data_IF_139889674103
#
_entry.id   IF_139889674103
#
_cell.length_a   1.000
_cell.length_b   1.000
_cell.length_c   1.000
_cell.angle_alpha   90.00
_cell.angle_beta   90.00
_cell.angle_gamma   90.00
#
_symmetry.space_group_name_H-M   'P 1'
#
loop_
_entity.id
_entity.type
_entity.pdbx_description
1 polymer ?
#
# COMPACT_ATOMS: atom_id res chain seq x y z
N UNK A 1 0.16 -41.09 -36.39
CA UNK A 1 0.50 -39.98 -37.46
C UNK A 1 2.02 -39.73 -37.28
N UNK A 2 3.09 -40.22 -38.71
CA UNK A 2 4.49 -40.50 -38.07
C UNK A 2 4.92 -39.22 -37.28
N UNK A 3 5.53 -39.15 -36.15
CA UNK A 3 6.89 -38.04 -35.55
C UNK A 3 7.63 -38.74 -37.05
N UNK A 4 8.24 -38.08 -37.89
CA UNK A 4 9.86 -38.38 -38.85
C UNK A 4 10.41 -37.70 -37.19
N UNK A 5 11.29 -38.28 -36.50
CA UNK A 5 12.30 -38.12 -36.40
C UNK A 5 13.66 -37.81 -37.06
N UNK A 6 13.60 -36.74 -37.39
CA UNK A 6 14.77 -35.94 -37.85
C UNK A 6 15.23 -35.08 -36.87
N UNK A 7 16.48 -36.28 -36.49
CA UNK A 7 17.63 -35.30 -35.33
C UNK A 7 18.27 -34.32 -36.32
N UNK A 8 18.02 -33.44 -36.94
CA UNK A 8 18.27 -32.45 -37.26
C UNK A 8 18.86 -31.18 -36.18
N UNK A 9 19.95 -31.31 -35.50
CA UNK A 9 20.10 -30.20 -34.87
C UNK A 9 20.37 -29.41 -35.55
N UNK A 10 19.57 -28.29 -35.27
CA UNK A 10 19.32 -26.70 -35.75
C UNK A 10 20.46 -26.09 -34.89
N UNK A 11 21.58 -25.51 -35.59
CA UNK A 11 22.38 -24.38 -34.85
C UNK A 11 21.46 -23.16 -34.71
N UNK A 12 21.02 -22.41 -34.10
CA UNK A 12 20.39 -21.36 -33.78
C UNK A 12 21.18 -20.27 -33.30
N UNK A 13 21.58 -19.06 -34.03
CA UNK A 13 22.35 -17.77 -33.66
C UNK A 13 21.47 -17.16 -33.40
N UNK A 14 21.97 -16.13 -32.07
CA UNK A 14 21.92 -15.17 -31.45
C UNK A 14 22.32 -13.91 -32.47
N UNK A 15 21.72 -12.96 -33.06
CA UNK A 15 22.68 -11.98 -33.57
C UNK A 15 22.31 -10.68 -33.44
N UNK A 16 22.67 -9.67 -32.98
CA UNK A 16 22.60 -8.33 -32.74
C UNK A 16 22.20 -7.82 -34.14
N UNK A 17 21.18 -6.89 -34.39
CA UNK A 17 20.69 -6.48 -35.73
C UNK A 17 20.31 -5.03 -35.88
N UNK A 18 20.39 -4.28 -36.21
CA UNK A 18 19.58 -2.68 -36.51
C UNK A 18 18.42 -2.90 -36.79
N UNK A 19 17.41 -2.58 -35.65
CA UNK A 19 15.83 -2.40 -35.47
C UNK A 19 15.45 -2.14 -37.00
N UNK A 20 15.87 -1.05 -37.88
CA UNK A 20 15.29 -0.68 -39.52
C UNK A 20 15.11 -2.00 -40.06
N UNK A 21 16.35 -3.12 -39.79
CA UNK A 21 16.51 -4.24 -40.81
C UNK A 21 15.26 -5.11 -40.28
N UNK A 22 14.74 -5.39 -39.15
CA UNK A 22 13.45 -5.87 -38.82
C UNK A 22 12.32 -5.56 -39.08
N UNK A 23 11.74 -6.46 -39.74
CA UNK A 23 10.15 -6.00 -40.58
C UNK A 23 9.03 -6.87 -40.11
N UNK A 24 8.01 -6.10 -39.24
CA UNK A 24 6.98 -6.66 -38.43
C UNK A 24 6.13 -6.89 -39.46
N UNK A 25 5.02 -7.77 -39.17
CA UNK A 25 4.30 -8.15 -40.05
C UNK A 25 3.09 -7.77 -40.03
N UNK A 26 2.32 -7.55 -40.98
CA UNK A 26 1.07 -5.93 -40.66
C UNK A 26 0.05 -7.22 -41.03
N UNK A 27 -0.15 -8.78 -40.72
CA UNK A 27 -1.37 -9.49 -40.71
C UNK A 27 -0.87 -10.31 -39.59
N UNK A 28 -0.21 -9.87 -38.98
CA UNK A 28 -0.18 -10.77 -37.12
C UNK A 28 -1.54 -10.61 -36.43
N UNK A 29 -2.51 -11.02 -36.37
CA UNK A 29 -3.39 -12.01 -35.69
C UNK A 29 -3.28 -11.70 -34.27
N UNK A 30 -2.01 -11.35 -33.44
CA UNK A 30 -1.81 -11.04 -32.02
C UNK A 30 -1.72 -9.29 -31.61
N UNK A 31 -2.68 -8.43 -31.06
CA UNK A 31 -2.96 -7.22 -30.85
C UNK A 31 -2.21 -7.26 -29.43
N UNK A 32 -1.23 -5.80 -29.34
CA UNK A 32 -0.50 -5.66 -28.36
C UNK A 32 -0.93 -4.07 -27.93
N UNK A 33 -1.80 -4.25 -26.41
CA UNK A 33 -2.03 -3.08 -26.19
C UNK A 33 -0.53 -2.04 -25.45
N UNK A 34 -1.14 -0.82 -25.40
CA UNK A 34 0.17 -0.13 -25.03
C UNK A 34 0.85 -0.41 -23.63
N UNK A 35 -0.14 -0.28 -22.46
CA UNK A 35 0.10 -1.07 -21.74
C UNK A 35 0.79 -2.40 -21.52
N UNK A 36 0.86 -3.29 -22.21
CA UNK A 36 1.51 -4.84 -22.21
C UNK A 36 2.82 -4.58 -23.05
N UNK A 37 2.66 -3.54 -23.71
CA UNK A 37 4.40 -2.68 -24.50
C UNK A 37 5.07 -2.07 -23.63
N UNK A 38 4.24 -1.21 -22.44
CA UNK A 38 5.59 -0.60 -21.21
C UNK A 38 6.08 -2.18 -20.95
N UNK A 39 4.97 -3.03 -20.33
CA UNK A 39 5.66 -3.78 -19.12
C UNK A 39 6.61 -4.51 -20.25
N UNK A 40 6.91 -5.09 -21.01
CA UNK A 40 7.49 -5.60 -21.88
C UNK A 40 9.01 -4.40 -22.30
N UNK A 41 8.67 -3.37 -22.28
CA UNK A 41 9.68 -2.49 -22.27
C UNK A 41 10.23 -2.07 -20.69
N UNK A 42 9.65 -2.56 -19.74
CA UNK A 42 10.32 -2.27 -18.26
C UNK A 42 10.95 -3.53 -18.12
N UNK A 43 10.78 -4.76 -18.49
CA UNK A 43 11.41 -5.71 -18.42
C UNK A 43 12.87 -5.81 -19.51
N UNK A 44 12.72 -5.33 -20.50
CA UNK A 44 13.86 -5.04 -21.24
C UNK A 44 15.16 -3.48 -20.59
N UNK A 45 14.37 -3.20 -20.19
CA UNK A 45 15.40 -2.03 -19.67
C UNK A 45 15.85 -2.71 -18.14
N UNK A 46 15.53 -3.08 -17.56
CA UNK A 46 16.03 -3.65 -16.12
C UNK A 46 17.16 -5.01 -16.20
N UNK A 47 16.40 -5.69 -17.30
CA UNK A 47 17.15 -7.28 -17.54
C UNK A 47 18.10 -7.76 -18.74
N UNK A 48 17.76 -6.37 -19.44
CA UNK A 48 18.26 -5.97 -20.89
C UNK A 48 17.14 -6.51 -21.64
N UNK A 49 17.35 -7.23 -23.13
CA UNK A 49 17.10 -8.04 -24.02
C UNK A 49 17.26 -9.27 -24.36
N UNK A 50 16.97 -10.15 -23.11
CA UNK A 50 16.99 -11.00 -22.52
C UNK A 50 16.46 -12.68 -23.80
N UNK A 51 15.44 -12.18 -23.98
CA UNK A 51 14.75 -12.86 -25.08
C UNK A 51 14.53 -12.29 -26.48
N UNK A 52 15.19 -13.19 -27.34
CA UNK A 52 15.60 -12.86 -28.87
C UNK A 52 14.15 -12.81 -29.80
N UNK A 53 13.95 -11.42 -30.51
CA UNK A 53 12.87 -11.89 -31.66
C UNK A 53 13.42 -12.62 -33.07
N UNK A 54 12.25 -13.82 -33.36
CA UNK A 54 12.14 -14.61 -33.81
C UNK A 54 12.11 -13.83 -35.53
N UNK A 55 12.50 -14.23 -36.39
CA UNK A 55 12.49 -13.87 -38.08
C UNK A 55 12.56 -14.66 -38.93
N UNK A 56 12.47 -14.97 -39.92
CA UNK A 56 12.16 -15.29 -41.18
C UNK A 56 13.54 -15.21 -41.81
N UNK A 57 14.46 -15.88 -43.41
CA UNK A 57 15.42 -15.29 -44.24
C UNK A 57 14.80 -13.70 -44.50
N UNK A 58 13.57 -13.56 -44.76
CA UNK A 58 13.56 -11.96 -45.07
C UNK A 58 13.07 -10.67 -44.15
N UNK A 59 13.88 -11.10 -42.67
CA UNK A 59 13.62 -10.22 -41.60
C UNK A 59 12.35 -9.97 -41.12
N UNK A 60 11.61 -11.00 -41.59
CA UNK A 60 9.97 -10.57 -41.30
C UNK A 60 10.03 -11.14 -40.14
N UNK A 61 9.44 -10.51 -38.82
CA UNK A 61 8.75 -10.89 -37.63
C UNK A 61 7.57 -12.57 -37.48
N UNK A 62 8.54 -13.58 -36.69
CA UNK A 62 7.46 -14.72 -36.93
C UNK A 62 7.51 -14.74 -35.44
N UNK A 63 7.68 -14.42 -34.37
CA UNK A 63 7.84 -14.14 -32.80
C UNK A 63 8.15 -12.71 -32.29
N UNK A 64 7.83 -12.16 -31.22
CA UNK A 64 8.40 -11.10 -30.43
C UNK A 64 7.68 -9.79 -30.80
N UNK A 65 6.49 -9.85 -31.57
CA UNK A 65 5.93 -7.94 -32.11
C UNK A 65 6.12 -6.61 -30.80
N UNK A 66 5.60 -7.73 -29.55
CA UNK A 66 5.32 -7.03 -28.47
C UNK A 66 7.03 -6.76 -28.53
N UNK A 67 7.91 -7.11 -27.99
CA UNK A 67 9.39 -6.73 -27.55
C UNK A 67 9.62 -5.94 -29.07
N UNK A 68 9.43 -5.89 -30.16
CA UNK A 68 9.95 -5.09 -31.54
C UNK A 68 9.19 -3.55 -30.47
N UNK A 69 7.70 -3.61 -30.49
CA UNK A 69 7.74 -2.36 -30.57
C UNK A 69 7.84 -1.58 -28.98
N UNK A 70 8.40 -2.29 -28.01
CA UNK A 70 9.03 -2.19 -26.70
C UNK A 70 10.83 -1.50 -26.70
N UNK A 71 11.05 -2.55 -27.86
CA UNK A 71 12.25 -1.89 -28.10
C UNK A 71 12.69 -0.28 -29.01
N UNK A 72 11.16 -0.16 -29.99
CA UNK A 72 11.83 0.70 -30.80
C UNK A 72 10.82 2.20 -29.46
N UNK A 73 9.84 1.95 -28.19
CA UNK A 73 9.73 2.72 -26.86
C UNK A 73 10.99 3.10 -26.21
N UNK A 74 11.43 2.06 -26.11
CA UNK A 74 13.00 2.34 -25.56
C UNK A 74 13.99 3.12 -26.37
N UNK A 75 13.78 3.51 -27.90
CA UNK A 75 15.19 3.55 -28.78
C UNK A 75 15.62 2.94 -29.13
N UNK A 76 16.05 2.15 -28.87
CA UNK A 76 16.97 0.82 -29.14
C UNK A 76 17.24 0.66 -30.91
N UNK A 77 18.71 1.18 -31.13
CA UNK A 77 19.09 1.21 -32.25
C UNK A 77 19.08 -0.63 -32.86
N UNK A 78 19.44 -1.49 -32.22
CA UNK A 78 20.21 -2.87 -32.03
C UNK A 78 19.34 -3.47 -31.32
N UNK A 79 18.92 -5.12 -31.77
CA UNK A 79 18.08 -5.99 -31.34
C UNK A 79 18.55 -7.06 -31.35
N UNK A 80 18.27 -7.96 -30.28
CA UNK A 80 18.88 -9.12 -30.52
C UNK A 80 17.94 -10.44 -31.54
N UNK A 81 18.61 -11.18 -32.50
CA UNK A 81 17.25 -11.77 -33.34
C UNK A 81 18.25 -13.24 -33.62
N UNK A 82 16.99 -14.23 -33.59
CA UNK A 82 17.40 -15.49 -33.90
C UNK A 82 16.83 -15.62 -35.35
N UNK A 83 17.03 -16.23 -36.91
CA UNK A 83 16.65 -16.39 -37.93
C UNK A 83 16.13 -17.54 -38.15
N UNK A 84 15.25 -18.24 -38.84
CA UNK A 84 14.73 -19.31 -39.16
C UNK A 84 14.55 -19.17 -40.65
N UNK A 85 15.74 -19.57 -41.14
CA UNK A 85 16.06 -19.74 -42.74
C UNK A 85 15.40 -21.31 -43.45
N UNK A 86 15.53 -22.06 -42.07
CA UNK A 86 15.03 -23.37 -42.66
C UNK A 86 13.51 -23.69 -42.83
N UNK A 87 12.63 -23.01 -42.23
CA UNK A 87 11.38 -23.05 -42.46
C UNK A 87 10.51 -22.49 -43.63
N UNK A 88 9.87 -23.32 -44.03
CA UNK A 88 9.08 -22.69 -46.07
C UNK A 88 8.29 -21.72 -45.25
N UNK A 89 7.83 -20.88 -46.49
CA UNK A 89 7.11 -19.91 -45.84
C UNK A 89 5.46 -20.60 -44.55
N UNK A 90 5.15 -21.64 -45.05
CA UNK A 90 3.78 -22.03 -44.65
C UNK A 90 4.14 -22.69 -43.01
N UNK A 91 5.41 -23.14 -42.83
CA UNK A 91 6.12 -23.99 -41.52
C UNK A 91 6.19 -22.00 -40.97
N UNK A 92 6.69 -21.08 -41.15
CA UNK A 92 6.80 -20.03 -40.61
C UNK A 92 5.97 -19.15 -40.18
N UNK A 93 4.45 -19.60 -40.94
CA UNK A 93 2.74 -19.06 -40.68
C UNK A 93 2.49 -19.83 -39.51
N UNK A 94 2.86 -21.39 -39.82
CA UNK A 94 2.14 -22.30 -38.33
C UNK A 94 2.88 -21.35 -36.81
N UNK A 95 4.37 -21.90 -37.31
CA UNK A 95 4.75 -21.37 -36.39
C UNK A 95 4.99 -20.11 -35.68
N UNK A 96 4.83 -18.78 -36.15
CA UNK A 96 4.09 -17.88 -35.64
C UNK A 96 2.81 -17.78 -34.69
N UNK A 97 1.71 -18.88 -35.04
CA UNK A 97 0.67 -19.15 -35.06
C UNK A 97 1.03 -19.66 -33.53
N UNK A 98 1.57 -20.85 -33.14
CA UNK A 98 1.92 -22.00 -32.60
C UNK A 98 2.61 -21.87 -31.29
N UNK A 99 3.54 -20.21 -31.69
CA UNK A 99 4.07 -19.82 -30.70
C UNK A 99 3.13 -19.01 -29.82
N UNK A 100 2.49 -18.07 -29.91
CA UNK A 100 1.49 -17.40 -29.44
C UNK A 100 0.33 -18.34 -28.67
N UNK A 101 0.15 -19.36 -29.50
CA UNK A 101 -1.34 -20.18 -28.57
C UNK A 101 -1.15 -20.71 -27.56
N UNK A 102 0.41 -21.85 -27.92
CA UNK A 102 1.14 -22.68 -26.55
C UNK A 102 1.18 -22.22 -25.70
N UNK A 103 1.66 -20.91 -25.48
CA UNK A 103 1.79 -20.42 -24.48
C UNK A 103 0.58 -19.71 -23.70
N UNK A 104 -0.81 -19.42 -24.16
CA UNK A 104 -2.22 -19.58 -23.50
C UNK A 104 -2.74 -20.44 -23.42
N UNK A 105 -2.71 -21.84 -23.37
CA UNK A 105 -2.65 -22.95 -23.06
C UNK A 105 -1.97 -23.49 -21.65
N UNK A 106 -1.14 -22.79 -21.33
CA UNK A 106 -0.29 -22.91 -19.93
C UNK A 106 -1.17 -22.19 -18.75
N UNK A 107 -1.48 -23.08 -17.88
CA UNK A 107 -1.96 -22.08 -16.55
C UNK A 107 -0.96 -22.30 -15.34
N UNK A 108 -1.31 -21.15 -14.72
CA UNK A 108 -0.50 -20.88 -13.27
C UNK A 108 -0.85 -22.01 -12.25
N UNK A 109 0.27 -22.38 -11.43
CA UNK A 109 -0.27 -22.96 -10.16
C UNK A 109 -0.17 -21.82 -9.31
N UNK A 110 -1.11 -21.22 -8.80
CA UNK A 110 -1.43 -20.25 -7.81
C UNK A 110 -0.96 -20.33 -6.39
N UNK A 111 -1.23 -21.48 -6.24
CA UNK A 111 -0.58 -21.29 -4.62
C UNK A 111 1.15 -21.07 -4.71
N UNK A 112 1.40 -21.33 -5.51
CA UNK A 112 3.39 -21.87 -5.96
C UNK A 112 3.63 -20.12 -6.39
N UNK A 113 2.80 -19.60 -7.26
CA UNK A 113 2.89 -18.60 -7.49
C UNK A 113 2.80 -17.54 -6.88
N UNK A 114 2.26 -17.80 -5.81
CA UNK A 114 1.84 -16.53 -4.79
C UNK A 114 2.56 -16.64 -3.40
N UNK A 115 3.14 -18.12 -3.22
CA UNK A 115 4.72 -18.24 -2.22
C UNK A 115 5.54 -17.58 -2.82
N UNK A 116 6.22 -17.88 -4.22
CA UNK A 116 7.22 -16.98 -4.91
C UNK A 116 7.16 -15.31 -5.43
N UNK A 117 6.15 -15.25 -5.13
CA UNK A 117 5.36 -13.69 -5.37
C UNK A 117 5.73 -13.04 -3.86
N UNK A 118 5.53 -13.63 -2.78
CA UNK A 118 5.15 -13.44 -1.67
C UNK A 118 7.22 -13.21 -0.81
N UNK A 119 7.63 -14.54 -1.69
CA UNK A 119 9.23 -14.52 -0.89
C UNK A 119 9.63 -12.90 -1.52
N UNK A 120 9.79 -12.80 -3.12
CA UNK A 120 10.56 -12.04 -3.94
C UNK A 120 10.13 -10.71 -3.02
N UNK A 121 8.68 -10.39 -2.57
CA UNK A 121 8.11 -9.29 -1.85
C UNK A 121 9.30 -9.40 -0.82
N UNK A 122 9.49 -10.23 0.10
CA UNK A 122 9.53 -9.90 1.61
C UNK A 122 11.46 -9.89 1.25
N UNK A 123 12.44 -10.63 0.28
CA UNK A 123 13.61 -10.82 0.14
C UNK A 123 14.21 -9.14 0.03
N UNK A 124 13.37 -8.44 -0.86
CA UNK A 124 14.46 -7.16 -1.15
C UNK A 124 13.27 -6.20 -1.70
N UNK A 125 12.36 -5.24 -0.50
CA UNK A 125 11.74 -4.18 -1.14
C UNK A 125 12.12 -3.27 -1.96
N UNK A 126 13.13 -3.11 -2.55
CA UNK A 126 13.47 -2.04 -3.52
C UNK A 126 13.15 -2.86 -5.05
N UNK A 127 12.86 -4.51 -5.52
CA UNK A 127 12.41 -5.22 -6.35
C UNK A 127 10.76 -4.80 -7.38
N UNK A 128 10.83 -4.42 -8.30
CA UNK A 128 9.54 -4.04 -8.53
C UNK A 128 8.80 -5.00 -9.01
N UNK A 129 8.08 -6.06 -8.24
CA UNK A 129 7.61 -6.93 -9.00
C UNK A 129 6.16 -6.64 -10.04
N UNK A 130 5.93 -5.41 -10.75
CA UNK A 130 5.32 -5.36 -11.66
C UNK A 130 5.69 -5.84 -13.02
N UNK A 131 7.45 -6.65 -12.59
CA UNK A 131 7.96 -6.53 -14.08
C UNK A 131 7.88 -8.34 -14.13
N UNK A 132 7.05 -9.16 -13.23
CA UNK A 132 6.83 -10.41 -13.50
C UNK A 132 5.87 -10.28 -14.86
N UNK A 133 5.32 -9.22 -14.81
CA UNK A 133 3.89 -9.11 -16.05
C UNK A 133 2.67 -8.83 -15.24
N UNK A 134 2.45 -9.54 -14.26
CA UNK A 134 0.98 -8.85 -13.59
C UNK A 134 1.03 -8.01 -12.78
N UNK A 135 -0.82 -7.28 -12.94
CA UNK A 135 -0.46 -5.75 -12.47
C UNK A 135 -0.08 -6.17 -10.38
N UNK A 136 0.41 -5.08 -10.40
CA UNK A 136 -0.01 -5.19 -8.39
C UNK A 136 -1.08 -5.57 -7.93
N UNK A 137 -2.43 -5.51 -8.05
CA UNK A 137 -3.72 -5.65 -7.74
C UNK A 137 -3.80 -7.77 -7.91
N UNK A 138 -2.92 -7.98 -9.29
CA UNK A 138 -3.20 -9.48 -9.10
C UNK A 138 -1.81 -9.95 -8.16
N UNK A 139 -0.96 -9.57 -8.12
CA UNK A 139 -0.27 -9.87 -7.04
C UNK A 139 -0.74 -9.65 -5.78
N UNK A 140 -1.18 -8.75 -5.43
CA UNK A 140 -1.94 -8.82 -3.89
C UNK A 140 -2.75 -9.51 -3.78
N UNK A 141 -3.58 -9.96 -4.35
CA UNK A 141 -5.12 -10.93 -4.45
C UNK A 141 -4.14 -12.42 -3.62
N UNK A 142 -3.44 -12.32 -4.60
CA UNK A 142 -2.46 -13.71 -4.80
C UNK A 142 -2.12 -14.49 -3.89
N UNK A 143 -1.33 -13.46 -3.03
CA UNK A 143 -0.79 -13.30 -1.71
C UNK A 143 -1.87 -13.26 -0.27
N UNK A 144 -2.79 -12.38 -0.55
CA UNK A 144 -3.68 -12.47 0.21
C UNK A 144 -4.71 -13.41 0.34
N UNK A 145 -4.94 -14.40 -0.82
CA UNK A 145 -5.67 -15.69 -0.68
C UNK A 145 -4.65 -17.02 -0.11
N UNK A 146 -3.53 -16.84 0.33
CA UNK A 146 -2.48 -17.44 0.40
C UNK A 146 -2.70 -17.34 2.41
N UNK A 147 -2.84 -16.29 2.96
CA UNK A 147 -2.69 -15.60 4.22
C UNK A 147 -4.18 -16.04 4.72
N UNK A 148 -4.99 -15.22 4.42
CA UNK A 148 -6.27 -15.13 4.49
C UNK A 148 -6.78 -16.35 5.10
N UNK A 149 -7.23 -17.06 6.42
CA UNK A 149 -8.38 -18.06 6.81
C UNK A 149 -9.30 -17.36 6.88
N UNK A 150 -10.45 -18.13 5.98
CA UNK A 150 -12.49 -17.35 6.22
C UNK A 150 -12.43 -16.28 7.41
N UNK A 151 -13.22 -15.39 5.99
CA UNK A 151 -13.73 -14.18 6.59
C UNK A 151 -15.29 -14.37 7.58
N UNK A 152 -14.79 -13.95 8.56
CA UNK A 152 -16.06 -14.12 10.11
C UNK A 152 -15.57 -13.78 11.06
N UNK A 153 -14.29 -13.81 11.91
CA UNK A 153 -13.97 -13.76 12.85
C UNK A 153 -13.52 -12.49 13.36
N UNK A 154 -13.47 -12.09 14.55
CA UNK A 154 -12.32 -10.78 14.80
C UNK A 154 -11.54 -10.64 14.72
N UNK A 155 -10.54 -9.87 13.92
CA UNK A 155 -9.30 -9.78 13.46
C UNK A 155 -8.69 -9.38 14.79
N UNK A 156 -7.76 -10.34 15.34
CA UNK A 156 -6.85 -10.13 16.06
C UNK A 156 -5.87 -8.90 16.25
N UNK A 157 -5.79 -8.47 15.39
CA UNK A 157 -5.14 -7.08 14.68
C UNK A 157 -5.89 -6.09 14.95
N UNK A 158 -7.07 -6.15 15.28
CA UNK A 158 -8.01 -5.23 16.24
C UNK A 158 -8.15 -5.03 17.43
N UNK A 159 -7.41 -6.04 18.35
CA UNK A 159 -7.55 -5.67 19.43
C UNK A 159 -6.34 -4.78 20.44
N UNK A 160 -7.28 -3.89 21.22
CA UNK A 160 -6.59 -3.39 21.94
C UNK A 160 -5.67 -3.41 22.85
N UNK A 161 -4.59 -3.52 23.46
CA UNK A 161 -3.45 -3.44 24.27
C UNK A 161 -3.83 -2.40 25.10
N UNK A 162 -4.30 -2.78 26.66
CA UNK A 162 -3.24 -1.67 27.53
C UNK A 162 -2.24 -1.58 27.69
N UNK A 163 -1.61 -0.55 27.54
CA UNK A 163 -0.47 -0.19 28.25
C UNK A 163 -0.35 -0.01 29.76
N UNK A 164 0.30 -1.05 30.19
CA UNK A 164 0.34 -1.29 31.71
C UNK A 164 1.87 -1.41 32.00
N UNK A 165 1.97 -0.55 33.46
CA UNK A 165 3.54 -0.61 33.99
C UNK A 165 3.75 0.93 33.30
N UNK A 166 5.50 1.02 33.36
CA UNK A 166 6.01 2.56 32.76
C UNK A 166 6.22 2.49 31.16
N UNK A 167 6.07 4.08 30.74
CA UNK A 167 5.90 4.14 29.84
C UNK A 167 7.58 4.22 29.36
N UNK A 168 7.89 3.95 28.22
CA UNK A 168 9.42 3.50 27.88
C UNK A 168 9.64 4.74 27.03
N UNK A 169 8.93 4.87 25.92
CA UNK A 169 8.41 6.06 24.84
C UNK A 169 9.07 7.38 25.34
N UNK A 170 9.79 8.04 24.38
CA UNK A 170 9.91 9.79 25.10
C UNK A 170 9.68 10.33 23.62
N UNK A 171 9.54 11.94 24.19
CA UNK A 171 9.16 12.75 23.08
C UNK A 171 11.02 12.80 22.17
N UNK A 172 10.66 12.77 20.71
CA UNK A 172 12.04 13.02 20.16
C UNK A 172 12.52 11.12 19.67
N UNK A 173 12.14 10.47 20.47
CA UNK A 173 12.18 8.83 20.00
C UNK A 173 11.84 8.77 18.66
N UNK A 174 13.04 7.30 18.08
CA UNK A 174 12.91 7.11 17.01
C UNK A 174 12.51 5.10 16.90
N UNK A 175 11.36 4.33 17.01
CA UNK A 175 11.63 3.37 16.75
C UNK A 175 11.75 2.62 15.61
N UNK A 176 12.41 1.50 15.23
CA UNK A 176 12.16 0.78 14.09
C UNK A 176 11.54 -0.16 14.29
N UNK A 177 10.35 -0.42 13.69
CA UNK A 177 9.79 -1.65 13.77
C UNK A 177 9.99 -2.96 12.57
N UNK A 178 11.07 -3.45 12.50
CA UNK A 178 11.13 -3.89 11.27
C UNK A 178 11.44 -3.05 10.00
N UNK A 179 10.08 -2.94 9.10
CA UNK A 179 10.96 -1.99 7.97
C UNK A 179 10.10 -0.54 8.59
N UNK A 180 9.21 -0.90 9.53
CA UNK A 180 8.41 0.15 9.51
C UNK A 180 9.40 1.34 10.39
N UNK A 181 8.91 2.29 10.49
CA UNK A 181 9.48 3.60 11.38
C UNK A 181 8.59 4.43 12.41
N UNK A 182 8.30 4.54 13.82
CA UNK A 182 7.48 5.39 14.59
C UNK A 182 8.72 6.52 15.00
N UNK A 183 8.07 7.98 14.91
CA UNK A 183 8.67 9.35 15.62
C UNK A 183 8.05 8.91 16.72
N UNK A 184 8.54 9.44 18.22
CA UNK A 184 7.38 10.34 19.41
C UNK A 184 7.74 11.72 19.17
N UNK A 185 6.67 12.49 18.36
CA UNK A 185 6.72 13.63 18.24
C UNK A 185 5.81 14.35 17.75
N UNK A 186 5.44 15.79 17.27
CA UNK A 186 4.25 16.79 17.16
C UNK A 186 4.70 16.93 15.26
N UNK A 187 3.36 16.55 14.72
CA UNK A 187 2.79 16.51 13.49
C UNK A 187 2.35 17.99 13.20
N UNK A 188 2.85 19.31 13.69
CA UNK A 188 3.19 20.44 13.01
C UNK A 188 4.06 20.82 12.84
N UNK A 189 5.58 20.26 13.12
CA UNK A 189 6.69 20.51 12.86
C UNK A 189 7.37 19.80 12.30
N UNK A 190 8.43 20.62 11.20
CA UNK A 190 9.04 20.07 10.29
C UNK A 190 9.99 19.57 10.20
N UNK A 191 10.76 19.76 11.53
CA UNK A 191 11.47 18.66 12.15
C UNK A 191 11.00 17.64 12.36
N UNK A 192 10.36 16.76 12.99
CA UNK A 192 9.13 15.84 13.29
C UNK A 192 9.36 14.60 11.85
N UNK A 193 8.75 15.10 10.60
CA UNK A 193 9.01 15.15 9.37
C UNK A 193 10.59 14.70 8.93
N UNK A 194 11.39 15.51 8.91
CA UNK A 194 12.44 15.40 8.58
C UNK A 194 13.45 14.15 9.06
N UNK A 195 13.12 13.93 10.57
CA UNK A 195 14.05 13.07 11.17
C UNK A 195 12.95 11.86 10.76
N UNK A 196 11.66 10.96 10.47
CA UNK A 196 11.01 10.50 10.44
C UNK A 196 11.41 9.72 9.25
N UNK A 197 11.28 10.71 7.87
CA UNK A 197 11.30 10.27 6.31
C UNK A 197 12.85 10.00 6.12
N UNK A 198 13.72 10.47 6.93
CA UNK A 198 15.26 10.41 6.27
C UNK A 198 15.50 10.54 4.67
N UNK A 199 14.84 11.47 4.21
CA UNK A 199 14.69 11.93 2.74
C UNK A 199 14.04 10.83 2.22
N UNK A 200 13.51 10.00 2.27
CA UNK A 200 12.59 9.40 1.79
C UNK A 200 11.10 9.93 1.78
N UNK A 201 10.26 10.07 0.53
CA UNK A 201 8.59 10.12 0.36
C UNK A 201 8.09 9.15 0.63
N UNK A 202 6.39 9.79 1.59
CA UNK A 202 5.31 8.52 0.97
C UNK A 202 4.66 8.91 -0.10
N UNK A 203 3.95 7.56 0.12
CA UNK A 203 3.38 7.43 -1.82
C UNK A 203 1.95 7.25 -1.63
N UNK A 204 1.01 7.69 0.07
CA UNK A 204 0.32 7.84 0.75
C UNK A 204 -0.01 8.13 1.99
N UNK A 205 -0.89 9.05 2.27
CA UNK A 205 -1.00 9.97 3.48
C UNK A 205 -2.61 8.57 4.36
N UNK A 206 -2.97 8.11 5.42
CA UNK A 206 -3.85 7.82 6.11
C UNK A 206 -3.74 8.63 7.16
N UNK A 207 -4.68 9.58 7.64
CA UNK A 207 -4.02 10.29 8.63
C UNK A 207 -5.76 10.85 9.03
N UNK A 208 -6.08 10.08 10.75
CA UNK A 208 -6.64 10.40 11.64
C UNK A 208 -6.68 11.63 12.65
N UNK A 209 -6.43 12.80 12.09
CA UNK A 209 -6.27 13.96 13.02
C UNK A 209 -7.18 13.98 14.00
N UNK A 210 -6.98 14.98 15.03
CA UNK A 210 -8.10 15.34 15.76
C UNK A 210 -9.70 16.30 15.39
N UNK A 211 -10.48 15.45 15.85
CA UNK A 211 -11.73 16.13 15.42
C UNK A 211 -12.03 17.69 15.76
N UNK A 212 -11.31 18.07 16.82
CA UNK A 212 -11.55 19.07 17.92
C UNK A 212 -12.84 18.84 18.17
N UNK A 213 -13.31 17.75 18.99
CA UNK A 213 -14.53 17.44 19.82
C UNK A 213 -13.93 17.10 21.07
N UNK A 214 -14.61 17.26 21.83
CA UNK A 214 -14.39 17.24 23.38
C UNK A 214 -14.65 15.79 23.63
N UNK A 215 -14.12 14.89 24.17
CA UNK A 215 -13.85 13.61 24.06
C UNK A 215 -15.11 13.26 25.54
N UNK A 216 -14.78 14.01 26.78
CA UNK A 216 -15.74 14.22 27.98
C UNK A 216 -16.94 14.55 27.62
N UNK A 217 -18.20 13.79 27.68
CA UNK A 217 -19.39 13.55 27.89
C UNK A 217 -20.14 12.83 26.42
N UNK A 218 -19.11 12.61 25.43
CA UNK A 218 -19.52 11.99 24.51
C UNK A 218 -19.09 11.03 23.58
N UNK A 219 -17.48 10.43 24.64
CA UNK A 219 -17.51 8.97 24.30
C UNK A 219 -17.10 8.35 25.95
N UNK A 220 -18.20 7.57 26.41
CA UNK A 220 -18.07 6.75 27.97
C UNK A 220 -19.46 6.13 28.44
N UNK A 221 -19.06 5.06 28.95
CA UNK A 221 -20.33 4.46 29.19
C UNK A 221 -21.30 5.24 30.80
N UNK A 222 -22.34 6.31 29.95
CA UNK A 222 -22.81 6.91 30.69
C UNK A 222 -22.27 7.52 31.97
N UNK A 223 -21.06 8.20 31.92
CA UNK A 223 -20.37 8.57 32.93
C UNK A 223 -19.46 7.74 34.08
N UNK A 224 -19.55 6.49 33.57
CA UNK A 224 -18.76 6.06 34.85
C UNK A 224 -17.16 5.19 34.27
N UNK A 225 -17.27 5.68 33.13
CA UNK A 225 -16.13 6.09 32.11
C UNK A 225 -15.13 7.52 32.01
N UNK A 226 -14.27 7.56 32.00
CA UNK A 226 -13.55 9.01 32.24
C UNK A 226 -12.24 9.00 30.93
N UNK A 227 -12.50 8.92 29.92
CA UNK A 227 -11.38 9.25 28.45
C UNK A 227 -10.41 10.98 29.49
N UNK A 228 -9.05 11.11 28.95
CA UNK A 228 -8.31 11.80 29.10
C UNK A 228 -8.52 12.52 27.85
N UNK A 229 -8.77 13.65 27.86
CA UNK A 229 -8.74 14.75 26.44
C UNK A 229 -7.70 14.53 25.55
N UNK A 230 -7.76 14.32 24.15
CA UNK A 230 -6.30 14.53 23.20
C UNK A 230 -5.70 15.66 23.80
N UNK A 231 -4.12 15.32 23.35
CA UNK A 231 -3.29 16.53 23.77
C UNK A 231 -3.65 17.77 22.88
N UNK A 232 -3.92 18.15 22.02
CA UNK A 232 -4.56 18.62 20.91
C UNK A 232 -5.77 18.64 20.26
N UNK A 233 -6.70 19.74 20.00
CA UNK A 233 -7.98 19.82 19.04
C UNK A 233 -8.69 19.14 19.68
N UNK A 234 -9.06 18.92 21.06
CA UNK A 234 -10.08 18.23 21.93
C UNK A 234 -11.42 19.22 22.21
N UNK A 235 -11.84 20.25 21.60
CA UNK A 235 -13.26 21.20 21.47
C UNK A 235 -12.59 22.43 22.43
N UNK A 236 -10.66 22.82 22.02
CA UNK A 236 -10.62 24.08 22.75
C UNK A 236 -10.81 24.73 21.47
N UNK A 237 -10.15 24.62 20.37
CA UNK A 237 -10.34 25.80 18.98
C UNK A 237 -11.44 26.21 18.68
N UNK A 238 -11.18 27.65 17.85
CA UNK A 238 -12.27 28.29 17.28
C UNK A 238 -12.01 27.20 15.82
N UNK A 239 -13.03 27.75 14.77
CA UNK A 239 -12.81 27.43 13.73
C UNK A 239 -12.03 27.64 12.86
N UNK A 240 -11.07 29.01 13.17
CA UNK A 240 -10.35 29.65 12.74
C UNK A 240 -8.77 29.30 12.86
N UNK A 241 -8.94 28.84 14.05
CA UNK A 241 -7.45 28.48 14.79
C UNK A 241 -7.15 26.90 14.28
N UNK A 242 -8.60 25.84 14.20
CA UNK A 242 -8.81 24.66 13.76
C UNK A 242 -8.72 24.42 12.03
N UNK A 243 -8.90 25.46 11.11
CA UNK A 243 -8.33 25.35 10.03
C UNK A 243 -7.00 25.81 9.76
N UNK A 244 -6.16 26.41 10.65
CA UNK A 244 -4.95 26.96 10.95
C UNK A 244 -3.90 25.61 11.41
N UNK A 245 -4.44 24.73 11.97
CA UNK A 245 -4.16 23.73 12.87
C UNK A 245 -3.97 22.42 11.64
N UNK A 246 -5.21 22.31 10.90
CA UNK A 246 -5.19 21.46 9.88
C UNK A 246 -4.06 21.99 8.23
N UNK A 247 -4.22 23.37 8.23
CA UNK A 247 -3.77 23.43 7.40
C UNK A 247 -1.88 23.20 7.24
N UNK A 248 -1.33 23.27 8.40
CA UNK A 248 -0.27 22.92 8.82
C UNK A 248 0.54 21.54 8.67
N UNK A 249 -0.59 20.88 9.35
CA UNK A 249 -0.31 19.46 8.93
C UNK A 249 -0.44 18.88 7.80
N UNK A 250 -1.37 19.09 6.91
CA UNK A 250 -1.76 18.73 5.32
C UNK A 250 -0.67 19.42 4.65
N UNK A 251 -0.36 20.62 5.37
CA UNK A 251 1.00 21.19 3.95
C UNK A 251 2.14 20.65 4.31
N UNK A 252 2.43 19.76 5.37
CA UNK A 252 3.34 19.04 5.83
C UNK A 252 3.29 17.58 5.43
N UNK A 253 2.41 17.08 5.14
CA UNK A 253 2.00 15.78 4.93
C UNK A 253 2.27 15.65 3.23
N UNK A 254 1.83 17.00 2.58
CA UNK A 254 1.60 16.92 1.42
C UNK A 254 3.59 17.00 0.91
N UNK A 255 4.14 18.12 1.47
CA UNK A 255 5.51 18.41 1.64
C UNK A 255 6.35 16.44 1.45
N UNK A 256 5.89 16.12 2.34
CA UNK A 256 6.59 14.99 2.58
C UNK A 256 6.36 14.20 1.80
N UNK A 257 5.57 13.96 0.84
CA UNK A 257 4.84 12.74 0.16
C UNK A 257 5.23 13.23 -1.56
N UNK A 258 5.35 12.12 -1.87
CA UNK A 258 6.15 12.15 -3.55
C UNK A 258 4.71 12.94 -4.69
N UNK A 259 4.81 13.62 -5.61
CA UNK A 259 4.06 13.42 -7.10
C UNK A 259 2.81 12.68 -6.97
N UNK A 260 2.03 12.86 -7.17
CA UNK A 260 0.68 11.63 -7.23
C UNK A 260 0.61 10.95 -6.48
N UNK A 261 1.24 10.96 -4.92
CA UNK A 261 0.09 10.27 -3.78
C UNK A 261 -1.14 10.54 -3.46
N UNK A 262 -1.94 9.43 -2.63
CA UNK A 262 -3.62 9.74 -2.44
C UNK A 262 -3.66 9.69 -0.92
N UNK A 263 -4.01 10.84 -0.44
CA UNK A 263 -4.22 11.62 0.71
C UNK A 263 -5.54 10.99 1.25
N UNK A 264 -5.66 10.13 2.44
CA UNK A 264 -6.99 10.05 2.67
C UNK A 264 -7.21 10.86 4.39
N UNK A 265 -8.10 11.97 4.90
CA UNK A 265 -8.01 12.40 5.68
C UNK A 265 -9.76 11.97 6.09
N UNK A 266 -9.59 11.69 7.70
CA UNK A 266 -10.77 11.18 8.42
C UNK A 266 -11.08 12.42 8.91
N UNK A 267 -12.56 12.80 9.23
CA UNK A 267 -13.17 13.81 9.18
C UNK A 267 -14.27 13.28 10.18
N UNK A 268 -15.08 14.17 10.82
CA UNK A 268 -16.20 14.37 11.77
C UNK A 268 -17.13 14.90 10.85
N UNK A 269 -18.53 14.88 10.36
CA UNK A 269 -18.96 15.59 9.63
C UNK A 269 -19.52 17.12 10.04
N UNK A 270 -19.23 17.44 11.58
CA UNK A 270 -19.28 18.55 12.15
C UNK A 270 -17.81 19.61 12.03
N UNK A 271 -17.35 19.27 11.57
CA UNK A 271 -16.12 19.81 10.84
C UNK A 271 -15.58 19.62 9.17
N UNK A 272 -16.51 19.44 9.14
CA UNK A 272 -16.29 19.00 7.08
C UNK A 272 -15.60 20.38 6.39
N UNK A 273 -16.06 21.33 6.99
CA UNK A 273 -15.63 22.74 6.71
C UNK A 273 -14.36 23.15 5.95
N UNK A 274 -13.87 22.83 7.79
CA UNK A 274 -12.80 23.69 8.41
C UNK A 274 -11.41 22.56 7.35
N UNK A 275 -11.65 21.07 7.42
CA UNK A 275 -11.32 19.71 7.22
C UNK A 275 -10.67 20.40 5.24
N UNK A 276 -12.42 20.49 4.55
CA UNK A 276 -12.26 21.11 2.98
C UNK A 276 -11.63 22.16 2.65
N UNK A 277 -11.46 23.28 3.68
CA UNK A 277 -10.85 24.49 3.72
C UNK A 277 -9.17 24.22 3.51
N UNK A 278 -9.05 23.60 4.69
CA UNK A 278 -7.10 23.28 4.83
C UNK A 278 -7.20 22.49 3.81
N UNK A 279 -7.51 21.51 3.64
CA UNK A 279 -7.42 20.56 2.03
C UNK A 279 -7.35 21.45 0.98
N UNK A 280 -8.34 22.34 0.44
CA UNK A 280 -8.06 23.02 -0.43
C UNK A 280 -6.56 24.26 -0.49
N UNK A 281 -5.87 24.42 0.39
CA UNK A 281 -4.89 24.90 0.54
C UNK A 281 -3.53 23.75 0.25
N UNK A 282 -3.64 22.74 0.81
CA UNK A 282 -2.34 21.85 0.67
C UNK A 282 -2.66 20.72 -0.18
N UNK A 283 -3.49 20.61 -1.23
CA UNK A 283 -3.67 19.47 -2.03
C UNK A 283 -3.82 20.19 -3.40
N UNK A 284 -3.39 19.65 -4.64
CA UNK A 284 -3.78 19.81 -5.77
C UNK A 284 -5.83 19.82 -5.77
N UNK A 285 -6.24 18.39 -5.75
CA UNK A 285 -7.53 18.34 -6.10
C UNK A 285 -8.03 17.41 -4.69
N UNK A 286 -9.54 17.63 -4.30
CA UNK A 286 -10.41 16.60 -3.66
C UNK A 286 -10.70 16.00 -4.60
N UNK A 287 -10.43 14.53 -4.89
CA UNK A 287 -11.01 13.59 -5.67
C UNK A 287 -12.42 12.53 -5.66
N UNK A 288 -12.02 12.78 -4.33
CA UNK A 288 -13.59 12.03 -3.84
C UNK A 288 -14.17 12.31 -2.35
N UNK A 289 -15.09 11.76 -1.72
CA UNK A 289 -15.45 11.70 -0.21
C UNK A 289 -16.20 10.44 0.05
N UNK A 290 -15.67 10.08 0.55
CA UNK A 290 -15.78 8.28 1.13
C UNK A 290 -16.82 8.74 2.17
N UNK A 291 -17.53 7.62 2.43
CA UNK A 291 -18.97 7.86 3.76
C UNK A 291 -18.16 6.00 4.35
N UNK A 292 -17.44 6.52 5.37
CA UNK A 292 -17.34 4.92 6.41
C UNK A 292 -18.86 4.48 7.31
N UNK A 293 -19.20 3.82 6.85
CA UNK A 293 -20.38 3.46 7.49
C UNK A 293 -20.26 2.26 8.34
N UNK A 294 -20.25 2.24 9.88
CA UNK A 294 -20.49 1.51 10.84
C UNK A 294 -21.41 0.84 10.98
N UNK A 295 -21.32 -0.14 12.11
CA UNK A 295 -22.41 -1.46 11.65
C UNK A 295 -23.70 -0.79 12.86
N UNK A 296 -23.30 -0.11 14.00
CA UNK A 296 -24.36 0.64 14.81
C UNK A 296 -23.55 2.22 14.77
N UNK A 297 -25.27 2.73 15.09
CA UNK A 297 -24.69 4.41 15.20
C UNK A 297 -24.35 5.04 16.32
N UNK A 298 -23.63 6.04 16.86
CA UNK A 298 -23.06 6.55 18.39
C UNK A 298 -24.28 6.59 19.21
N UNK A 299 -23.84 7.28 20.21
CA UNK A 299 -24.30 7.61 21.25
C UNK A 299 -25.45 8.98 20.78
N UNK A 300 -26.66 9.42 21.44
CA UNK A 300 -27.30 10.23 20.69
C UNK A 300 -29.13 9.96 21.27
N UNK A 301 -30.40 10.27 20.97
CA UNK A 301 -31.43 10.74 20.95
C UNK A 301 -32.15 10.64 19.58
N UNK A 302 -31.39 11.45 19.12
CA UNK A 302 -32.25 11.73 17.34
C UNK A 302 -31.27 11.15 16.39
N UNK A 303 -30.60 11.81 15.17
CA UNK A 303 -29.73 11.19 14.22
C UNK A 303 -28.51 10.88 14.89
N UNK A 304 -28.75 9.46 15.04
CA UNK A 304 -27.30 8.72 15.41
C UNK A 304 -26.32 8.83 14.28
N UNK A 305 -25.24 9.14 14.26
CA UNK A 305 -24.34 9.00 13.35
C UNK A 305 -23.76 7.40 13.32
N UNK A 306 -24.18 7.06 12.43
CA UNK A 306 -23.42 5.80 12.12
C UNK A 306 -22.63 5.62 10.88
N UNK A 307 -21.40 7.16 11.15
CA UNK A 307 -20.62 6.82 9.78
C UNK A 307 -19.55 8.07 10.43
N UNK A 308 -18.24 7.76 10.07
CA UNK A 308 -17.45 9.27 9.70
C UNK A 308 -17.22 9.01 8.05
N UNK A 309 -16.24 10.12 7.38
CA UNK A 309 -16.41 10.93 6.52
C UNK A 309 -14.30 10.70 6.13
N UNK A 310 -14.13 10.72 4.98
CA UNK A 310 -12.74 10.26 4.59
C UNK A 310 -12.57 11.29 3.22
N UNK A 311 -11.93 12.39 3.60
CA UNK A 311 -11.89 13.46 2.18
C UNK A 311 -10.54 12.54 1.79
N UNK A 312 -10.22 12.52 0.43
CA UNK A 312 -9.56 11.98 -0.50
C UNK A 312 -8.95 12.85 -1.77
N UNK A 313 -7.94 13.27 -1.38
CA UNK A 313 -7.10 14.34 -2.15
C UNK A 313 -5.93 13.60 -2.90
N UNK A 314 -5.58 14.20 -4.24
CA UNK A 314 -4.35 14.19 -5.23
C UNK A 314 -3.50 15.06 -4.37
N UNK A 315 -2.17 14.84 -3.97
CA UNK A 315 -1.11 15.67 -4.02
C UNK A 315 -0.64 15.60 -5.48
N UNK A 316 0.05 16.93 -5.98
CA UNK A 316 0.69 16.98 -7.01
C UNK A 316 -0.59 16.90 -8.45
N UNK A 317 0.14 17.01 -9.77
CA UNK A 317 -0.70 17.00 -11.01
C UNK A 317 -0.59 15.84 -11.79
N UNK A 318 -0.10 15.04 -11.91
CA UNK A 318 0.08 14.09 -12.76
C UNK A 318 -0.64 13.08 -11.98
N UNK A 319 -0.61 11.69 -12.92
CA UNK A 319 -1.48 10.82 -13.00
C UNK A 319 -0.94 10.05 -11.54
N UNK A 320 -2.14 9.47 -11.10
CA UNK A 320 -2.14 8.86 -9.88
C UNK A 320 -2.02 7.45 -10.27
N UNK A 321 -1.73 6.66 -9.30
CA UNK A 321 -2.05 5.10 -9.37
C UNK A 321 -3.36 4.82 -8.58
N UNK A 322 -3.91 4.18 -9.65
CA UNK A 322 -5.65 3.20 -9.12
C UNK A 322 -5.51 2.05 -9.42
N UNK A 323 -5.45 1.18 -8.45
CA UNK A 323 -5.94 -0.15 -7.96
C UNK A 323 -7.07 -0.57 -8.13
N UNK A 324 -7.80 0.01 -7.91
CA UNK A 324 -9.48 -0.13 -8.35
C UNK A 324 -9.78 -0.55 -9.49
N UNK A 325 -9.37 0.07 -10.73
CA UNK A 325 -9.17 -0.11 -12.32
C UNK A 325 -10.62 -0.90 -12.51
N UNK A 326 -11.62 -0.12 -11.86
CA UNK A 326 -13.48 -0.83 -11.99
C UNK A 326 -13.43 -2.07 -11.81
N UNK A 327 -12.75 -2.96 -11.20
CA UNK A 327 -12.89 -4.57 -10.59
C UNK A 327 -11.49 -4.93 -11.54
N UNK A 328 -11.03 -4.67 -13.07
CA UNK A 328 -10.54 -5.38 -13.78
C UNK A 328 -10.25 -6.42 -13.47
N UNK A 329 -9.00 -6.51 -12.64
CA UNK A 329 -7.85 -7.49 -12.05
C UNK A 329 -8.76 -8.08 -10.71
N UNK A 330 -9.90 -7.77 -10.09
CA UNK A 330 -10.19 -8.32 -8.95
C UNK A 330 -10.92 -7.29 -7.76
N UNK A 331 -9.77 -6.09 -7.88
CA UNK A 331 -10.53 -5.34 -6.69
C UNK A 331 -11.45 -3.99 -6.92
N UNK A 332 -12.49 -4.53 -6.32
CA UNK A 332 -13.70 -3.13 -6.92
C UNK A 332 -14.37 -2.59 -5.46
N UNK A 333 -13.93 -1.15 -5.28
CA UNK A 333 -14.19 -0.51 -4.42
C UNK A 333 -15.52 0.76 -5.15
N UNK A 334 -16.14 1.24 -3.62
CA UNK A 334 -17.23 2.43 -3.66
C UNK A 334 -16.43 3.32 -2.91
N UNK A 335 -16.99 4.76 -3.21
CA UNK A 335 -16.82 5.49 -1.89
C UNK A 335 -17.77 5.38 -0.58
N UNK A 336 -18.54 4.21 -0.30
CA UNK A 336 -19.04 3.40 0.42
C UNK A 336 -18.47 2.58 1.26
N UNK A 337 -17.72 2.82 2.49
CA UNK A 337 -16.64 1.82 2.88
C UNK A 337 -18.05 0.95 4.04
N UNK A 338 -18.05 0.09 4.01
CA UNK A 338 -18.71 -0.77 5.07
C UNK A 338 -18.33 -1.59 5.97
N UNK A 339 -17.47 -1.60 7.27
CA UNK A 339 -16.85 -1.53 8.45
C UNK A 339 -17.17 -1.87 9.44
N UNK A 340 -17.21 -2.93 10.31
CA UNK A 340 -17.83 -2.36 11.84
C UNK A 340 -17.01 -1.45 12.74
N UNK A 341 -17.55 -0.72 13.35
CA UNK A 341 -17.34 0.21 14.44
C UNK A 341 -16.57 -0.23 15.63
N UNK A 342 -15.73 0.18 16.47
CA UNK A 342 -15.01 -0.75 17.53
C UNK A 342 -16.30 -0.67 18.85
N UNK A 343 -17.09 0.25 19.04
CA UNK A 343 -18.37 0.13 19.67
C UNK A 343 -18.94 -1.23 19.32
N UNK A 344 -18.62 -1.78 18.84
CA UNK A 344 -19.59 -3.40 18.45
C UNK A 344 -18.74 -4.69 18.94
N UNK A 345 -17.23 -4.08 19.10
CA UNK A 345 -16.69 -5.74 19.87
C UNK A 345 -16.59 -5.89 20.53
N UNK A 346 -17.14 -4.79 21.58
CA UNK A 346 -16.92 -4.89 23.15
C UNK A 346 -18.10 -5.44 23.34
N UNK A 347 -19.44 -5.91 22.69
CA UNK A 347 -20.61 -6.46 22.96
C UNK A 347 -20.49 -8.29 23.13
N UNK A 348 -19.08 -8.60 22.51
CA UNK A 348 -18.99 -9.95 22.35
C UNK A 348 -18.10 -10.31 23.06
N UNK A 349 -16.71 -10.24 23.79
CA UNK A 349 -16.28 -10.85 25.26
C UNK A 349 -16.88 -10.83 26.34
N UNK A 350 -16.76 -11.30 27.36
CA UNK A 350 -17.17 -11.38 28.96
C UNK A 350 -16.12 -10.48 29.41
N UNK A 351 -14.89 -10.31 29.08
CA UNK A 351 -14.16 -9.52 29.22
C UNK A 351 -13.95 -7.95 28.67
N UNK A 352 -14.23 -6.75 29.59
CA UNK A 352 -13.63 -5.44 29.44
C UNK A 352 -13.77 -4.81 27.78
N UNK A 353 -14.92 -3.92 28.02
CA UNK A 353 -14.86 -2.94 27.49
C UNK A 353 -13.89 -1.98 26.45
N UNK A 354 -13.32 -2.41 25.26
CA UNK A 354 -12.31 -2.02 24.25
C UNK A 354 -12.83 -0.06 24.08
N UNK A 355 -13.69 0.27 24.67
CA UNK A 355 -13.98 1.82 25.01
C UNK A 355 -12.92 2.35 25.69
N UNK A 356 -11.79 1.65 26.94
CA UNK A 356 -11.15 2.13 27.86
C UNK A 356 -9.81 2.71 27.17
N UNK A 357 -9.48 2.26 25.45
CA UNK A 357 -8.17 2.28 25.68
C UNK A 357 -7.55 3.24 24.55
N UNK A 358 -8.43 4.13 23.44
CA UNK A 358 -8.66 4.84 22.82
C UNK A 358 -9.80 5.34 21.96
N UNK A 359 -10.34 6.48 22.11
CA UNK A 359 -12.17 6.91 21.70
C UNK A 359 -12.01 6.68 19.79
N UNK A 360 -11.60 6.76 19.02
CA UNK A 360 -11.09 6.36 17.74
C UNK A 360 -10.55 5.39 16.82
N UNK A 361 -10.28 4.80 17.28
CA UNK A 361 -9.65 3.27 16.48
C UNK A 361 -10.37 2.55 15.14
N UNK A 362 -9.53 2.99 14.21
CA UNK A 362 -10.33 2.37 13.15
C UNK A 362 -9.67 1.08 12.66
N UNK A 363 -10.31 0.36 12.25
CA UNK A 363 -10.26 -1.50 11.65
C UNK A 363 -9.07 -1.34 10.64
N UNK A 364 -8.15 -2.18 11.37
CA UNK A 364 -7.30 -2.41 10.43
C UNK A 364 -7.29 -3.00 8.87
N UNK A 365 -8.36 -4.13 8.75
CA UNK A 365 -8.81 -4.34 7.51
C UNK A 365 -9.32 -3.31 6.85
N UNK A 366 -9.80 -2.02 7.04
CA UNK A 366 -10.39 -1.10 6.93
C UNK A 366 -9.10 -0.06 5.92
N UNK A 367 -8.20 -0.28 7.03
CA UNK A 367 -6.94 0.64 6.24
C UNK A 367 -5.90 0.04 5.48
N UNK A 368 -5.91 -1.37 5.45
CA UNK A 368 -5.48 -2.08 4.49
C UNK A 368 -5.76 -2.16 3.28
N UNK A 369 -7.27 -1.91 3.07
CA UNK A 369 -8.02 -1.81 2.24
C UNK A 369 -7.64 -0.17 1.00
N UNK A 370 -7.66 0.31 1.97
CA UNK A 370 -7.68 1.56 1.22
C UNK A 370 -5.97 2.08 1.06
N UNK A 371 -4.79 1.31 1.90
CA UNK A 371 -3.75 1.28 0.83
C UNK A 371 -3.42 0.41 0.06
N UNK A 372 -4.38 -0.81 -0.08
CA UNK A 372 -4.17 -1.54 -1.76
C UNK A 372 -4.86 -0.74 -2.65
N UNK A 373 -5.69 0.14 -2.44
CA UNK A 373 -5.94 1.34 -3.36
C UNK A 373 -5.30 1.78 -4.20
N UNK A 374 -4.25 2.43 -3.87
CA UNK A 374 -3.24 3.32 -4.54
C UNK A 374 -1.89 3.03 -4.06
N UNK A 375 -1.65 2.17 -3.61
CA UNK A 375 0.01 1.60 -3.54
C UNK A 375 0.63 0.37 -3.73
N UNK A 376 1.87 0.12 -3.96
CA UNK A 376 2.21 -1.08 -4.26
C UNK A 376 3.16 -1.38 -2.91
N UNK A 377 3.38 -2.80 -2.91
CA UNK A 377 4.51 -3.85 -1.86
C UNK A 377 5.67 -2.62 -1.83
N UNK A 378 6.25 -2.67 -0.79
CA UNK A 378 6.79 -1.93 -0.04
C UNK A 378 6.90 -0.19 -0.65
N UNK A 379 6.30 0.41 -0.65
CA UNK A 379 6.41 1.83 -0.69
C UNK A 379 5.89 2.10 0.68
N UNK A 380 5.87 3.71 1.06
CA UNK A 380 5.62 3.87 2.04
C UNK A 380 4.27 4.84 2.31
N UNK A 381 3.63 4.27 3.65
CA UNK A 381 2.30 4.98 3.78
C UNK A 381 2.56 6.00 5.02
N UNK A 382 2.60 6.69 4.72
CA UNK A 382 2.55 7.83 6.12
C UNK A 382 1.15 8.13 7.12
N UNK A 383 1.76 7.65 8.52
CA UNK A 383 0.50 8.83 9.25
C UNK A 383 1.29 9.63 10.02
N UNK A 384 0.39 10.28 9.85
CA UNK A 384 1.05 11.56 10.84
C UNK A 384 0.15 11.68 12.24
N UNK A 385 -1.03 10.80 12.68
CA UNK A 385 -1.37 10.74 13.55
C UNK A 385 -1.86 9.41 13.79
N UNK A 386 -0.56 8.78 13.92
CA UNK A 386 -0.71 7.49 14.39
C UNK A 386 -1.49 6.55 15.43
N UNK A 387 -1.68 7.26 16.28
CA UNK A 387 -1.93 6.85 17.92
C UNK A 387 -1.84 5.43 18.19
N UNK A 388 -2.96 5.00 18.18
CA UNK A 388 -2.65 3.20 18.54
C UNK A 388 -1.62 2.14 17.60
N UNK A 389 -1.68 2.97 16.20
CA UNK A 389 -0.87 2.00 15.70
C UNK A 389 -1.30 1.51 14.39
N UNK A 390 -2.31 1.47 14.29
CA UNK A 390 -3.56 0.77 13.24
C UNK A 390 -2.82 1.08 11.85
N UNK A 391 -2.46 2.24 11.41
CA UNK A 391 -1.66 2.12 10.28
C UNK A 391 -0.41 1.13 10.36
N UNK A 392 0.17 1.05 10.87
CA UNK A 392 1.43 0.16 11.26
C UNK A 392 1.17 -1.74 10.88
N UNK A 393 0.20 -1.77 11.45
CA UNK A 393 -0.44 -2.97 11.54
C UNK A 393 -0.85 -3.29 10.00
N UNK A 394 -1.94 -2.34 9.43
CA UNK A 394 -2.31 -2.53 8.41
C UNK A 394 -1.71 -2.50 7.28
N UNK A 395 -0.38 -1.59 7.20
CA UNK A 395 1.07 -1.68 6.51
C UNK A 395 1.80 -3.09 6.17
N UNK A 396 1.57 -3.22 7.51
CA UNK A 396 2.64 -4.54 7.96
C UNK A 396 1.91 -5.90 7.39
N UNK A 397 0.74 -6.20 7.48
CA UNK A 397 -0.41 -7.21 6.69
C UNK A 397 -0.34 -6.92 5.39
N UNK A 398 -0.31 -5.65 4.64
CA UNK A 398 -0.50 -5.93 3.06
C UNK A 398 1.07 -5.81 2.61
N UNK A 399 2.21 -5.89 3.25
CA UNK A 399 3.28 -5.50 2.56
C UNK A 399 4.07 -4.23 2.16
N UNK A 400 3.71 -3.16 2.93
CA UNK A 400 3.69 -1.73 2.78
C UNK A 400 4.78 -1.31 3.87
N UNK A 401 5.38 -0.11 3.65
CA UNK A 401 6.21 0.33 5.06
C UNK A 401 5.17 1.45 5.19
N UNK A 402 5.25 1.21 6.90
CA UNK A 402 4.71 2.79 7.49
C UNK A 402 5.67 3.75 8.33
N UNK A 403 5.65 4.82 7.99
CA UNK A 403 6.45 6.00 8.72
C UNK A 403 5.26 6.47 9.53
N UNK A 404 5.00 6.43 11.19
CA UNK A 404 4.60 6.91 11.75
C UNK A 404 4.75 8.15 12.96
N UNK A 405 4.01 9.26 12.94
CA UNK A 405 4.22 10.06 14.31
C UNK A 405 2.87 10.22 14.74
N UNK A 406 3.56 10.06 16.47
CA UNK A 406 2.84 10.22 17.88
C UNK A 406 3.07 11.09 18.41
N UNK A 407 2.31 11.81 19.32
CA UNK A 407 2.90 13.26 20.43
C UNK A 407 3.04 12.09 21.51
N UNK A 408 2.09 11.36 22.02
CA UNK A 408 1.80 10.56 23.40
C UNK A 408 2.55 9.79 23.09
N UNK A 409 3.45 9.77 24.24
CA UNK A 409 4.49 8.19 24.48
C UNK A 409 3.99 6.92 24.66
N UNK A 410 2.85 7.03 25.36
CA UNK A 410 1.84 5.95 25.81
C UNK A 410 1.56 5.32 24.40
N UNK A 411 0.93 6.00 23.70
CA UNK A 411 0.34 5.65 22.31
C UNK A 411 1.00 4.87 21.52
N UNK A 412 2.69 5.15 21.35
CA UNK A 412 4.28 4.97 20.72
C UNK A 412 4.37 3.44 21.03
N UNK A 413 3.92 3.53 22.77
CA UNK A 413 4.17 2.18 23.22
C UNK A 413 3.17 1.13 23.04
N UNK A 414 1.96 1.54 22.78
CA UNK A 414 1.17 0.98 22.59
C UNK A 414 0.85 0.10 21.05
N UNK A 415 1.40 1.19 20.05
CA UNK A 415 1.89 1.06 18.53
C UNK A 415 2.78 -0.28 18.40
N UNK A 416 3.84 0.19 19.41
CA UNK A 416 4.61 -1.38 19.21
C UNK A 416 4.55 -2.38 19.61
N UNK A 417 3.66 -2.57 21.01
CA UNK A 417 3.27 -3.78 21.09
C UNK A 417 2.58 -4.38 20.92
N UNK A 418 1.53 -3.63 19.93
CA UNK A 418 1.06 -4.20 18.73
C UNK A 418 1.48 -5.20 17.43
N UNK A 419 2.41 -4.04 17.42
CA UNK A 419 3.61 -4.93 16.45
C UNK A 419 4.03 -5.81 16.61
N UNK A 420 4.53 -6.20 17.44
CA UNK A 420 5.28 -7.00 18.29
C UNK A 420 4.58 -8.18 18.90
N UNK A 421 3.34 -7.57 19.09
CA UNK A 421 2.11 -8.86 19.21
C UNK A 421 1.77 -9.69 17.56
N UNK A 422 1.88 -9.27 16.51
CA UNK A 422 1.27 -9.77 15.56
C UNK A 422 2.31 -10.01 14.57
N UNK A 423 3.92 -9.82 14.84
CA UNK A 423 4.93 -10.47 13.92
C UNK A 423 5.79 -11.12 14.75
N UNK A 424 5.65 -11.27 15.95
CA UNK A 424 6.71 -11.92 17.27
C UNK A 424 8.43 -11.19 16.76
N UNK A 425 8.44 -10.17 15.95
CA UNK A 425 9.46 -9.47 16.29
C UNK A 425 9.82 -8.00 16.92
N UNK A 426 10.59 -7.56 17.65
CA UNK A 426 11.35 -7.12 18.38
C UNK A 426 11.46 -5.22 17.95
N UNK A 427 10.78 -4.46 18.43
CA UNK A 427 11.33 -2.85 17.73
C UNK A 427 12.33 -2.41 18.45
N UNK A 428 12.97 -1.90 17.69
CA UNK A 428 14.71 -1.01 17.96
C UNK A 428 14.60 -0.02 18.53
N UNK A 429 15.06 1.07 19.54
CA UNK A 429 15.46 2.06 19.35
C UNK A 429 16.55 2.46 18.93
N UNK A 430 15.94 3.58 17.64
CA UNK A 430 17.04 3.70 17.12
C UNK A 430 18.51 4.65 17.42
N UNK A 431 18.09 5.34 19.17
CA UNK A 431 19.16 6.25 19.01
C UNK A 431 20.47 5.08 20.05
N UNK A 432 19.37 4.06 21.02
CA UNK A 432 20.37 3.47 21.60
C UNK A 432 20.84 2.05 21.39
N UNK A 433 20.01 1.47 20.15
CA UNK A 433 19.94 0.03 19.62
C UNK A 433 19.55 -1.29 20.27
N UNK A 434 18.99 -0.41 21.53
CA UNK A 434 18.24 -2.04 22.61
C UNK A 434 16.83 -1.70 22.05
N UNK A 435 16.31 -3.20 22.29
CA UNK A 435 14.92 -3.56 22.12
C UNK A 435 13.86 -2.91 23.23
N UNK A 436 12.76 -2.54 22.36
CA UNK A 436 11.68 -2.36 23.13
C UNK A 436 11.72 -2.98 24.83
N UNK A 437 11.69 -4.05 25.07
CA UNK A 437 11.36 -4.93 25.87
C UNK A 437 12.72 -4.99 26.96
N UNK A 438 13.68 -4.85 25.94
CA UNK A 438 15.23 -4.44 27.13
C UNK A 438 15.32 -3.30 27.79
N UNK A 439 14.72 -2.30 27.05
CA UNK A 439 14.39 -0.80 27.64
C UNK A 439 13.23 -0.90 28.70
N UNK A 440 12.12 -1.67 28.84
CA UNK A 440 10.83 -2.02 29.58
C UNK A 440 11.41 -3.32 31.20
N UNK A 441 12.56 -3.83 30.68
CA UNK A 441 13.48 -4.53 31.98
C UNK A 441 14.53 -3.76 32.45
N UNK A 442 14.71 -2.95 31.79
CA UNK A 442 15.79 -2.13 32.53
C UNK A 442 14.70 -0.50 33.31
N UNK A 443 14.18 -0.09 32.96
CA UNK A 443 12.99 0.84 33.60
C UNK A 443 12.42 0.21 35.28
N UNK A 444 11.92 -1.24 34.83
CA UNK A 444 11.20 -1.75 35.64
C UNK A 444 12.44 -2.07 36.68
N UNK A 445 13.59 -2.52 36.92
CA UNK A 445 14.95 -3.03 37.61
C UNK A 445 14.84 -1.38 38.60
N UNK A 446 14.68 -0.66 37.87
CA UNK A 446 15.02 0.69 38.48
C UNK A 446 13.77 1.36 39.12
N UNK A 447 12.99 0.55 39.28
CA UNK A 447 11.58 0.93 40.07
C UNK A 447 11.15 0.15 41.26
N UNK A 448 12.17 -1.10 41.22
CA UNK A 448 12.18 -1.78 42.80
C UNK A 448 13.76 -1.35 42.89
#
# INVERSE_FOLDING_TARGET
MFYKNQNTSIDLLITNQPIELVRPDLRNPRKHSKQQIQQIANCIGEFGFVVPIVVDGSNKILSGHGRYAAAKLLGATHIPVIRLEHLTPAQARIFSIADNRLVENSEWHDDLLAGILLELSNADLSINLDLTGFSVTEIDLRIADQIEGKPNTPDPADELIEKSGPIISKLGDIWLLGKHRIICGNSLEEATFTLLMNGLKAHMIISDSPFNVRINGHVGGNGAIKHKEFAFASGEMSPTQFIQFLTVAFGLQSKYSVDNSVHYQFCDWRHLEEFMTAGKSAYHQLINLVVWVKNSGALGSFYRSRHELILVYVNGKGPRRNNVQLGKYGRNRTNVWEYPGILTMSKQSEEGNLLLMHPTVKGVAMIADAILDCTSRGEIVLDAFLGSGTTVLAAERVGRVCHGIEIEPKYVDVAIMRWQRLTGESAIHAQSGKSFDQLTQEMEAHHD
#
